data_IF_838450767617
#
_entry.id   IF_838450767617
#
_cell.length_a   1.000
_cell.length_b   1.000
_cell.length_c   1.000
_cell.angle_alpha   90.00
_cell.angle_beta   90.00
_cell.angle_gamma   90.00
#
_symmetry.space_group_name_H-M   'P 1'
#
loop_
_entity.id
_entity.type
_entity.pdbx_description
1 polymer ?
#
# COMPACT_ATOMS: atom_id res chain seq x y z
N UNK A 1 -17.17 8.52 -3.95
CA UNK A 1 -15.50 9.48 -3.86
C UNK A 1 -14.82 8.47 -2.68
N UNK A 2 -14.16 7.44 -3.28
CA UNK A 2 -13.23 6.99 -2.29
C UNK A 2 -11.93 7.88 -1.45
N UNK A 3 -12.18 7.41 0.10
CA UNK A 3 -11.65 7.82 0.83
C UNK A 3 -9.55 8.27 0.56
N UNK A 4 -9.17 7.02 -0.38
CA UNK A 4 -8.25 7.47 -1.25
C UNK A 4 -7.92 8.52 -2.30
N UNK A 5 -9.12 9.15 -3.21
CA UNK A 5 -8.55 10.47 -3.75
C UNK A 5 -8.56 11.32 -2.77
N UNK A 6 -9.02 11.44 -1.77
CA UNK A 6 -9.11 12.64 -0.55
C UNK A 6 -7.48 12.69 0.21
N UNK A 7 -7.35 11.40 -0.25
CA UNK A 7 -5.48 11.60 0.56
C UNK A 7 -4.31 11.35 -0.19
N UNK A 8 -4.89 11.28 -1.38
CA UNK A 8 -3.69 11.27 -2.30
C UNK A 8 -3.93 12.91 -2.79
N UNK A 9 -5.17 13.55 -2.79
CA UNK A 9 -5.05 15.23 -3.00
C UNK A 9 -4.63 16.12 -2.17
N UNK A 10 -4.47 15.26 -0.39
CA UNK A 10 -4.25 16.08 0.59
C UNK A 10 -2.43 16.17 0.27
N UNK A 11 -2.02 15.15 0.41
CA UNK A 11 -0.78 14.25 0.01
C UNK A 11 0.11 14.93 -0.82
N UNK A 12 -0.70 15.07 -2.41
CA UNK A 12 -0.38 16.05 -3.27
C UNK A 12 -0.37 18.19 -2.73
N UNK A 13 -1.30 18.25 -2.03
CA UNK A 13 -1.22 19.54 -1.46
C UNK A 13 -0.59 19.89 -0.54
N UNK A 14 0.20 18.78 0.35
CA UNK A 14 1.41 18.84 1.16
C UNK A 14 2.63 18.74 0.56
N UNK A 15 3.00 18.54 -0.32
CA UNK A 15 4.34 18.52 -1.44
C UNK A 15 3.86 19.75 -1.89
N UNK A 16 2.90 20.59 -2.50
CA UNK A 16 2.80 21.98 -2.65
C UNK A 16 3.20 22.93 -1.73
N UNK A 17 3.09 22.56 -0.52
CA UNK A 17 2.92 23.35 0.62
C UNK A 17 4.09 23.46 1.01
N UNK A 18 5.08 22.14 1.07
CA UNK A 18 6.77 22.10 1.28
C UNK A 18 7.47 23.23 -0.07
N UNK A 19 6.85 22.54 -0.94
CA UNK A 19 7.78 22.94 -2.10
C UNK A 19 7.52 24.36 -2.01
N UNK A 20 6.65 24.97 -1.60
CA UNK A 20 6.06 26.81 -1.30
C UNK A 20 7.01 27.52 -0.25
N UNK A 21 7.86 26.34 0.47
CA UNK A 21 8.59 27.15 1.58
C UNK A 21 10.47 27.17 1.04
N UNK A 22 10.46 25.80 0.31
CA UNK A 22 11.71 26.07 -0.13
C UNK A 22 11.63 27.15 -1.66
N UNK A 23 10.35 27.07 -2.21
CA UNK A 23 10.42 28.19 -3.74
C UNK A 23 10.34 29.78 -3.24
N UNK A 24 10.33 30.25 -2.11
CA UNK A 24 10.15 31.57 -1.75
C UNK A 24 11.54 31.68 -2.25
N UNK A 25 12.09 31.22 -3.01
CA UNK A 25 14.04 31.42 -3.13
C UNK A 25 14.07 30.78 -4.93
N UNK A 26 13.07 31.11 -5.84
CA UNK A 26 13.50 31.33 -7.10
C UNK A 26 12.85 29.84 -8.07
N UNK A 27 11.57 30.19 -8.32
CA UNK A 27 11.57 29.71 -9.82
C UNK A 27 9.88 29.58 -9.95
N UNK A 28 9.68 30.63 -10.93
CA UNK A 28 7.95 30.44 -11.10
C UNK A 28 8.03 29.21 -12.67
N UNK A 29 8.91 28.52 -13.00
CA UNK A 29 9.15 27.82 -13.69
C UNK A 29 8.52 26.24 -13.24
N UNK A 30 9.43 26.36 -11.84
CA UNK A 30 9.27 24.73 -11.11
C UNK A 30 7.77 24.27 -10.83
N UNK A 31 7.35 25.67 -10.07
CA UNK A 31 5.65 25.76 -10.10
C UNK A 31 4.63 24.99 -11.27
N UNK A 32 4.83 25.31 -12.21
CA UNK A 32 4.74 24.77 -13.71
C UNK A 32 4.48 23.40 -14.02
N UNK A 33 5.73 22.96 -14.25
CA UNK A 33 5.99 21.84 -14.14
C UNK A 33 5.47 20.68 -13.29
N UNK A 34 5.27 21.25 -12.13
CA UNK A 34 4.72 20.36 -11.04
C UNK A 34 3.38 20.24 -11.09
N UNK A 35 2.63 21.35 -11.34
CA UNK A 35 0.79 21.34 -11.88
C UNK A 35 1.00 20.29 -13.01
N UNK A 36 1.41 20.61 -14.19
CA UNK A 36 1.38 20.01 -15.56
C UNK A 36 1.83 18.48 -15.15
N UNK A 37 2.40 18.25 -14.31
CA UNK A 37 3.02 16.65 -13.79
C UNK A 37 1.86 15.66 -13.17
N UNK A 38 1.10 16.83 -12.35
CA UNK A 38 -0.17 16.41 -10.94
C UNK A 38 -1.39 15.98 -12.11
N UNK A 39 -1.54 16.96 -13.06
CA UNK A 39 -2.72 17.02 -14.00
C UNK A 39 -2.44 15.41 -15.06
N UNK A 40 -1.19 15.65 -15.60
CA UNK A 40 -0.52 14.49 -16.35
C UNK A 40 -0.62 13.07 -15.52
N UNK A 41 -0.49 13.01 -14.00
CA UNK A 41 -1.17 11.91 -13.31
C UNK A 41 -2.36 11.33 -12.91
N UNK A 42 -3.29 12.75 -12.71
CA UNK A 42 -4.14 12.48 -12.64
C UNK A 42 -5.37 12.34 -13.76
N UNK A 43 -4.74 12.73 -14.77
CA UNK A 43 -5.36 12.38 -15.90
C UNK A 43 -4.67 10.59 -16.63
N UNK A 44 -3.51 10.31 -16.38
CA UNK A 44 -2.98 8.85 -16.82
C UNK A 44 -3.57 8.03 -15.54
N UNK A 45 -4.25 8.37 -14.63
CA UNK A 45 -5.03 7.45 -14.08
C UNK A 45 -7.07 7.75 -14.40
N UNK A 46 -7.08 8.48 -14.95
CA UNK A 46 -8.43 8.40 -15.27
C UNK A 46 -8.40 7.62 -16.74
N UNK A 47 -7.56 7.74 -17.38
CA UNK A 47 -7.38 6.81 -18.73
C UNK A 47 -6.96 5.40 -18.35
N UNK A 48 -6.80 4.99 -17.49
CA UNK A 48 -5.97 3.88 -16.65
C UNK A 48 -7.66 3.52 -16.22
N UNK A 49 -8.61 4.06 -15.87
CA UNK A 49 -9.89 4.38 -15.54
C UNK A 49 -11.00 3.51 -16.93
N UNK A 50 -10.34 4.00 -17.66
CA UNK A 50 -11.09 3.80 -18.85
C UNK A 50 -9.92 2.91 -20.56
N UNK A 51 -9.07 2.51 -19.53
CA UNK A 51 -8.69 0.98 -20.36
C UNK A 51 -9.83 -0.53 -19.64
N UNK A 52 -10.96 -0.85 -20.40
CA UNK A 52 -11.71 -1.60 -20.84
C UNK A 52 -10.41 -2.76 -20.91
N UNK A 53 -10.02 -4.00 -20.14
CA UNK A 53 -9.51 -5.23 -19.96
C UNK A 53 -7.90 -5.08 -19.64
N UNK A 54 -8.20 -5.72 -18.05
CA UNK A 54 -8.17 -6.62 -17.27
C UNK A 54 -9.40 -7.11 -17.11
N UNK A 55 -9.74 -8.29 -18.20
CA UNK A 55 -11.03 -9.27 -17.85
C UNK A 55 -10.32 -9.69 -17.20
N UNK A 56 -11.01 -10.33 -16.44
CA UNK A 56 -11.01 -12.12 -15.82
C UNK A 56 -9.71 -12.41 -15.09
N UNK A 57 -9.75 -11.64 -13.62
CA UNK A 57 -9.21 -12.03 -12.51
C UNK A 57 -10.31 -12.44 -11.22
N UNK A 58 -10.99 -11.57 -11.24
CA UNK A 58 -12.07 -11.63 -10.53
C UNK A 58 -13.50 -11.75 -11.16
N UNK A 59 -13.47 -13.25 -12.22
CA UNK A 59 -14.81 -13.65 -11.76
C UNK A 59 -15.17 -14.52 -10.91
N UNK A 60 -16.01 -14.14 -10.08
CA UNK A 60 -16.16 -14.38 -8.87
C UNK A 60 -17.12 -15.80 -8.93
N UNK A 61 -16.50 -16.92 -8.38
CA UNK A 61 -17.31 -18.17 -7.94
C UNK A 61 -16.02 -19.07 -7.54
N UNK A 62 -15.23 -19.17 -7.66
CA UNK A 62 -14.02 -19.88 -7.20
C UNK A 62 -12.94 -19.83 -6.02
N UNK A 63 -13.08 -18.41 -5.69
CA UNK A 63 -12.39 -18.46 -4.28
C UNK A 63 -13.13 -19.03 -3.01
N UNK A 64 -14.62 -18.85 -3.39
CA UNK A 64 -15.36 -19.08 -1.74
C UNK A 64 -15.77 -20.45 -1.45
N UNK A 65 -15.32 -21.26 -1.68
CA UNK A 65 -15.61 -22.62 -1.22
C UNK A 65 -13.50 -23.65 -1.88
N UNK A 66 -12.99 -23.09 -1.98
CA UNK A 66 -11.46 -23.74 -1.73
C UNK A 66 -11.40 -24.83 -0.76
N UNK A 67 -10.27 -26.07 -0.88
CA UNK A 67 -10.03 -26.83 -0.45
C UNK A 67 -8.67 -26.50 1.08
N UNK A 68 -8.70 -27.16 1.41
CA UNK A 68 -7.03 -26.63 2.56
C UNK A 68 -6.10 -26.36 1.26
N UNK A 69 -5.82 -27.17 0.15
CA UNK A 69 -4.58 -26.90 -0.04
C UNK A 69 -4.74 -25.82 -1.10
N UNK A 70 -5.86 -26.02 -1.91
CA UNK A 70 -5.83 -24.41 -2.65
C UNK A 70 -6.04 -23.21 -1.99
N UNK A 71 -6.38 -23.69 -0.85
CA UNK A 71 -6.53 -22.16 0.17
C UNK A 71 -5.40 -21.72 0.62
N UNK A 72 -4.49 -22.65 1.08
CA UNK A 72 -3.21 -22.79 1.39
C UNK A 72 -2.05 -21.83 0.51
N UNK A 73 -2.18 -22.61 -1.09
CA UNK A 73 -1.45 -22.42 -1.74
C UNK A 73 -2.13 -20.10 -2.99
N UNK A 74 -3.75 -20.16 -2.51
CA UNK A 74 -3.95 -19.01 -2.91
C UNK A 74 -3.22 -17.80 -2.05
N UNK A 75 -3.43 -18.42 -0.61
CA UNK A 75 -3.02 -17.14 0.06
C UNK A 75 -1.41 -17.16 0.50
N UNK A 76 -0.47 -18.16 0.24
CA UNK A 76 1.11 -17.99 0.55
C UNK A 76 1.23 -17.01 -0.68
N UNK A 77 0.43 -16.66 -1.83
CA UNK A 77 0.84 -16.47 -3.19
C UNK A 77 0.44 -14.88 -3.09
N UNK A 78 -0.73 -14.48 -2.20
CA UNK A 78 -1.17 -13.43 -2.03
C UNK A 78 -0.32 -12.77 -0.59
N UNK A 79 0.19 -13.40 0.03
CA UNK A 79 1.19 -13.27 1.37
C UNK A 79 2.51 -12.69 1.10
N UNK A 80 2.94 -13.74 0.24
CA UNK A 80 4.07 -13.41 -0.38
C UNK A 80 4.97 -12.30 -1.49
N UNK A 81 3.37 -11.97 -2.09
CA UNK A 81 3.24 -10.25 -2.77
C UNK A 81 3.33 -9.53 -1.88
N UNK A 82 2.72 -9.32 -0.50
CA UNK A 82 2.33 -8.86 0.46
C UNK A 82 3.57 -8.22 0.78
N UNK A 83 4.11 -9.06 1.74
CA UNK A 83 5.70 -9.51 2.23
C UNK A 83 6.57 -8.92 1.23
N UNK A 84 6.68 -9.16 0.45
CA UNK A 84 8.01 -8.25 -0.67
C UNK A 84 7.31 -6.52 -1.26
N UNK A 85 5.90 -6.12 -1.10
CA UNK A 85 5.47 -5.03 -0.83
C UNK A 85 6.01 -4.01 0.10
N UNK A 86 5.31 -4.79 1.53
CA UNK A 86 6.16 -4.04 2.92
C UNK A 86 7.30 -4.13 2.72
N UNK A 87 7.94 -5.30 2.23
CA UNK A 87 9.66 -4.83 2.41
C UNK A 87 10.49 -3.98 1.27
N UNK A 88 9.62 -3.15 0.18
CA UNK A 88 9.82 -2.09 -0.67
C UNK A 88 9.28 -1.11 -0.01
N UNK A 89 8.27 -1.02 0.96
CA UNK A 89 8.06 0.35 1.66
C UNK A 89 9.36 0.82 3.20
N UNK A 90 9.36 -0.59 3.17
CA UNK A 90 10.58 -0.92 4.85
C UNK A 90 12.41 0.14 4.18
N UNK A 91 12.24 -0.50 2.63
CA UNK A 91 13.97 -0.15 1.78
C UNK A 91 13.15 1.87 1.83
N UNK A 92 12.22 1.97 1.25
CA UNK A 92 12.15 3.46 0.63
C UNK A 92 12.37 4.03 1.69
N UNK A 93 11.77 4.41 3.03
CA UNK A 93 11.90 4.44 4.33
C UNK A 93 13.15 4.55 4.79
N UNK A 94 13.87 3.79 4.70
CA UNK A 94 15.45 3.91 5.59
C UNK A 94 16.21 4.50 4.15
N UNK A 95 15.88 4.41 2.72
CA UNK A 95 16.21 5.25 2.08
C UNK A 95 16.23 6.97 2.18
N UNK A 96 14.84 7.14 2.31
CA UNK A 96 14.50 8.75 2.66
C UNK A 96 14.97 8.97 3.85
N UNK A 97 15.50 8.36 5.20
CA UNK A 97 16.37 8.49 6.66
C UNK A 97 17.88 8.78 6.19
N UNK A 98 17.79 8.05 5.00
CA UNK A 98 20.11 8.34 5.05
C UNK A 98 19.95 9.28 4.13
N UNK A 99 19.17 9.07 3.03
CA UNK A 99 19.70 10.60 1.89
C UNK A 99 19.02 12.23 2.20
N UNK A 100 18.20 12.13 3.69
CA UNK A 100 17.20 13.45 3.99
C UNK A 100 16.25 14.20 2.69
N UNK A 101 15.98 13.36 1.74
CA UNK A 101 15.03 13.57 0.56
C UNK A 101 14.23 13.15 -0.02
N UNK A 102 13.10 13.49 0.57
CA UNK A 102 11.81 13.10 0.23
C UNK A 102 11.83 14.16 -1.09
N UNK A 103 11.79 13.32 -2.21
CA UNK A 103 11.27 13.83 -3.91
C UNK A 103 10.15 13.58 -4.39
N UNK A 104 10.12 13.91 -5.54
CA UNK A 104 8.76 13.31 -6.28
C UNK A 104 8.86 12.01 -6.79
N UNK A 105 9.99 11.45 -7.14
CA UNK A 105 10.10 10.08 -7.37
C UNK A 105 9.95 9.04 -6.23
N UNK A 106 10.48 9.77 -5.34
CA UNK A 106 10.36 8.81 -3.85
C UNK A 106 8.52 8.85 -3.17
N UNK A 107 7.91 9.87 -3.29
CA UNK A 107 6.73 9.86 -3.48
C UNK A 107 5.68 8.79 -4.04
N UNK A 108 6.28 9.37 -5.92
CA UNK A 108 5.21 7.88 -6.64
C UNK A 108 5.55 6.69 -6.05
N UNK A 109 7.27 6.39 -6.00
CA UNK A 109 7.29 4.78 -5.59
C UNK A 109 6.74 4.78 -4.15
N UNK A 110 6.27 5.57 -2.63
CA UNK A 110 5.41 4.95 -1.93
C UNK A 110 3.91 4.54 -2.19
N UNK A 111 3.90 5.80 -3.13
CA UNK A 111 1.97 5.67 -3.62
C UNK A 111 1.96 4.19 -4.65
N UNK A 112 2.73 4.50 -5.72
CA UNK A 112 3.21 2.83 -6.10
C UNK A 112 2.65 1.57 -4.77
N UNK A 113 3.57 1.69 -3.83
CA UNK A 113 3.78 0.74 -2.90
C UNK A 113 2.09 0.50 -1.93
N UNK A 114 1.94 1.55 -2.02
CA UNK A 114 0.50 1.72 -1.18
C UNK A 114 -0.64 1.43 -1.91
N UNK A 115 -0.80 1.92 -3.49
CA UNK A 115 -1.60 1.36 -3.95
C UNK A 115 -1.51 -0.17 -4.16
N UNK A 116 -0.48 -1.02 -4.42
CA UNK A 116 -0.17 -2.33 -4.62
C UNK A 116 -1.15 -3.00 -3.43
N UNK A 117 0.08 -2.62 -2.37
CA UNK A 117 -0.62 -3.27 -0.58
C UNK A 117 -2.20 -3.43 -0.47
N UNK A 118 -2.77 -1.71 -0.54
CA UNK A 118 -4.59 -1.88 -0.77
C UNK A 118 -4.62 -3.26 -1.91
N UNK A 119 -4.72 -3.17 -3.06
CA UNK A 119 -5.25 -4.24 -3.14
C UNK A 119 -4.78 -5.71 -3.32
N UNK A 120 -3.78 -6.25 -2.75
CA UNK A 120 -3.81 -7.36 -2.16
C UNK A 120 -3.96 -7.84 -0.61
N UNK A 121 -4.49 -6.48 0.14
CA UNK A 121 -5.18 -6.13 1.19
C UNK A 121 -6.59 -6.86 1.06
N UNK A 122 -7.20 -6.58 -0.27
CA UNK A 122 -8.68 -6.23 -0.58
C UNK A 122 -8.67 -7.51 -1.54
N UNK A 123 -8.03 -8.11 -1.73
CA UNK A 123 -7.76 -9.59 -2.72
C UNK A 123 -8.14 -10.78 -1.38
N UNK A 124 -6.68 -10.64 -0.05
CA UNK A 124 -6.44 -11.36 1.09
C UNK A 124 -8.61 -11.42 1.20
N UNK A 125 -9.03 -10.07 1.91
CA UNK A 125 -10.54 -10.27 2.41
C UNK A 125 -11.29 -10.67 1.69
N UNK A 126 -11.33 -10.66 0.13
CA UNK A 126 -11.93 -11.75 -0.14
C UNK A 126 -12.30 -13.07 -0.59
N UNK A 127 -11.18 -13.78 0.20
CA UNK A 127 -10.79 -15.22 -0.05
C UNK A 127 -11.82 -15.72 1.17
N UNK A 128 -12.66 -16.52 0.83
CA UNK A 128 -13.31 -17.38 2.22
C UNK A 128 -12.28 -18.49 2.48
N UNK A 129 -12.06 -18.81 3.93
CA UNK A 129 -11.47 -19.51 4.52
C UNK A 129 -12.21 -20.83 4.89
N UNK A 130 -11.47 -22.05 4.62
CA UNK A 130 -12.57 -23.53 4.78
C UNK A 130 -11.86 -23.47 6.72
N UNK A 131 -13.14 -24.37 6.66
CA UNK A 131 -13.59 -23.94 8.37
C UNK A 131 -12.68 -24.09 9.48
N UNK A 132 -11.49 -25.20 8.88
CA UNK A 132 -9.98 -25.61 9.76
C UNK A 132 -9.23 -24.65 9.69
N UNK A 133 -9.05 -23.61 8.71
CA UNK A 133 -7.85 -22.72 8.67
C UNK A 133 -9.02 -20.91 8.95
N UNK A 134 -10.06 -21.27 9.43
CA UNK A 134 -10.94 -19.66 9.61
C UNK A 134 -9.84 -19.32 10.99
N UNK A 135 -9.04 -19.79 12.24
CA UNK A 135 -8.05 -19.27 13.24
C UNK A 135 -6.81 -18.80 12.24
N UNK A 136 -6.06 -19.50 11.33
CA UNK A 136 -5.24 -19.03 10.70
C UNK A 136 -5.85 -17.52 9.75
N UNK A 137 -6.84 -17.72 9.26
CA UNK A 137 -7.55 -16.82 8.53
C UNK A 137 -7.72 -15.25 9.08
N UNK A 138 -7.84 -15.41 10.28
CA UNK A 138 -8.29 -14.30 11.10
C UNK A 138 -6.56 -13.89 11.97
N UNK A 139 -5.76 -14.14 11.64
CA UNK A 139 -4.18 -14.23 12.21
C UNK A 139 -4.01 -13.01 10.74
N UNK A 140 -3.90 -13.70 9.35
CA UNK A 140 -4.17 -13.23 8.41
C UNK A 140 -4.47 -11.76 8.18
N UNK A 141 -6.10 -11.75 8.71
CA UNK A 141 -7.08 -10.54 8.55
C UNK A 141 -6.17 -9.41 9.53
N UNK A 142 -5.87 -9.96 10.69
CA UNK A 142 -5.13 -8.93 11.98
C UNK A 142 -3.79 -8.17 10.92
N UNK A 143 -3.13 -8.76 10.35
CA UNK A 143 -1.97 -8.43 9.79
C UNK A 143 -2.60 -7.36 8.23
N UNK A 144 -3.48 -7.57 7.50
CA UNK A 144 -4.07 -6.64 6.97
C UNK A 144 -4.67 -5.16 7.23
N UNK A 145 -4.91 -5.90 8.46
CA UNK A 145 -5.52 -4.67 9.62
C UNK A 145 -4.29 -3.29 9.56
N UNK A 146 -3.59 -3.90 10.69
CA UNK A 146 -1.69 -3.60 10.49
C UNK A 146 -1.45 -2.61 9.04
N UNK A 147 -1.40 -3.33 7.81
CA UNK A 147 -1.07 -2.95 6.76
C UNK A 147 -1.79 -2.07 6.37
N UNK A 148 -3.11 -1.99 6.47
CA UNK A 148 -4.38 -1.13 6.17
C UNK A 148 -3.71 0.26 7.15
N UNK A 149 -3.82 -0.03 8.61
CA UNK A 149 -3.34 1.32 9.38
C UNK A 149 -2.24 2.04 8.79
N UNK A 150 -1.08 1.47 8.33
CA UNK A 150 0.13 2.07 7.85
C UNK A 150 -0.63 3.18 6.65
N UNK A 151 -0.97 2.36 5.69
CA UNK A 151 -1.88 3.41 4.15
C UNK A 151 -2.63 4.26 4.81
N UNK A 152 -3.16 4.30 5.65
CA UNK A 152 -4.35 5.13 6.26
C UNK A 152 -3.67 6.67 7.12
N UNK A 153 -2.54 6.08 7.57
CA UNK A 153 -1.92 6.97 8.63
C UNK A 153 -0.62 7.48 8.44
N UNK A 154 0.04 6.56 7.57
CA UNK A 154 1.84 6.70 7.47
C UNK A 154 2.05 8.34 6.76
N UNK A 155 1.26 8.90 5.66
CA UNK A 155 1.40 9.71 5.07
C UNK A 155 0.61 11.17 5.88
N UNK A 156 -0.41 11.35 6.64
CA UNK A 156 -0.76 12.26 7.51
C UNK A 156 0.48 12.20 8.44
N UNK A 157 0.95 11.35 9.29
CA UNK A 157 1.80 11.36 10.07
C UNK A 157 3.01 12.23 9.62
N UNK A 158 3.62 11.56 8.78
CA UNK A 158 4.60 11.89 7.88
C UNK A 158 4.56 13.25 7.34
N UNK A 159 3.07 13.86 6.91
CA UNK A 159 3.47 15.17 6.99
C UNK A 159 2.57 16.67 8.07
N UNK A 160 2.73 15.89 9.00
CA UNK A 160 2.64 16.66 10.30
C UNK A 160 4.09 16.37 10.94
N UNK A 161 5.24 15.70 10.59
CA UNK A 161 6.15 15.23 11.74
C UNK A 161 6.16 14.76 12.99
N UNK A 162 4.40 14.16 12.79
CA UNK A 162 4.19 13.16 14.10
C UNK A 162 5.13 11.86 14.18
N UNK A 163 5.93 12.00 15.22
CA UNK A 163 6.91 11.10 14.96
C UNK A 163 6.37 9.95 16.16
N UNK A 164 5.47 9.96 16.90
CA UNK A 164 4.67 9.14 17.58
C UNK A 164 3.46 8.20 16.77
N UNK A 165 2.88 9.01 15.61
CA UNK A 165 2.04 8.37 14.87
C UNK A 165 2.70 7.63 13.59
N UNK A 166 4.23 7.98 13.29
CA UNK A 166 4.91 7.57 12.39
C UNK A 166 5.60 6.07 13.16
N UNK A 167 5.96 5.94 14.55
CA UNK A 167 6.39 5.09 15.21
C UNK A 167 5.73 3.62 14.92
N UNK A 168 4.53 4.36 15.27
CA UNK A 168 2.93 3.08 15.68
C UNK A 168 2.83 2.97 13.56
N UNK A 169 3.34 3.62 12.84
CA UNK A 169 3.15 3.31 11.58
C UNK A 169 3.83 1.92 11.54
N UNK A 170 5.44 2.24 11.54
CA UNK A 170 6.07 1.68 11.30
C UNK A 170 6.33 0.06 12.23
N UNK A 171 6.34 0.27 13.71
CA UNK A 171 5.88 -0.86 14.49
C UNK A 171 4.29 -1.81 13.53
N UNK A 172 3.54 -1.18 13.13
CA UNK A 172 2.38 -2.36 12.86
C UNK A 172 2.48 -2.70 11.30
N UNK A 173 3.47 -1.98 10.66
CA UNK A 173 4.38 -2.70 9.36
C UNK A 173 5.19 -3.72 10.12
N UNK A 174 5.87 -3.53 10.59
CA UNK A 174 7.10 -5.00 11.53
C UNK A 174 6.16 -6.08 12.05
N UNK A 175 4.93 -6.00 12.45
CA UNK A 175 4.20 -6.58 13.37
C UNK A 175 3.29 -7.59 12.39
N UNK A 176 2.84 -6.79 11.12
CA UNK A 176 2.00 -7.46 9.87
C UNK A 176 3.15 -8.33 9.26
N UNK A 177 4.23 -7.82 8.60
CA UNK A 177 5.19 -8.93 8.08
C UNK A 177 5.53 -10.08 8.74
N UNK A 178 6.05 -9.86 10.43
CA UNK A 178 6.30 -10.93 11.76
C UNK A 178 5.16 -11.87 11.33
N UNK A 179 3.91 -11.09 11.17
CA UNK A 179 2.41 -12.23 11.31
C UNK A 179 2.88 -13.15 10.02
N UNK A 180 2.88 -12.38 8.86
CA UNK A 180 2.73 -12.93 7.27
C UNK A 180 3.55 -14.11 7.16
N UNK A 181 5.17 -13.65 7.50
CA UNK A 181 5.85 -14.67 7.70
C UNK A 181 5.19 -16.04 8.61
N UNK A 182 5.16 -16.10 9.41
CA UNK A 182 4.44 -16.86 10.93
C UNK A 182 3.76 -17.46 10.04
N UNK A 183 2.46 -17.24 9.35
CA UNK A 183 1.16 -17.99 8.93
C UNK A 183 1.45 -18.62 7.55
N UNK A 184 2.65 -17.67 6.66
CA UNK A 184 3.34 -18.65 5.31
C UNK A 184 3.69 -19.95 5.73
N UNK A 185 4.44 -19.72 7.01
CA UNK A 185 5.11 -21.18 7.08
C UNK A 185 4.32 -22.19 7.84
N UNK A 186 2.84 -21.58 8.08
CA UNK A 186 2.02 -22.64 8.48
C UNK A 186 1.22 -23.38 7.24
N UNK A 187 1.21 -22.51 6.29
CA UNK A 187 0.47 -22.37 5.15
C UNK A 187 0.85 -23.68 4.31
N UNK A 188 2.35 -23.34 4.46
CA UNK A 188 3.29 -24.28 4.21
C UNK A 188 3.36 -25.92 4.15
N UNK A 189 2.82 -25.95 5.24
CA UNK A 189 2.47 -27.48 5.97
C UNK A 189 1.31 -28.20 5.20
N UNK A 190 0.39 -27.26 4.19
CA UNK A 190 -0.92 -28.23 3.56
C UNK A 190 -0.50 -28.12 2.52
N UNK A 191 0.29 -27.58 1.88
CA UNK A 191 0.99 -27.83 0.57
C UNK A 191 1.48 -29.09 0.30
#
# INVERSE_FOLDING_TARGET
MLKWAKWIAMFVIFICSILTIDALVGSKKGIKAITEAVEEFTEDKKNIGNQKEVKQGAETSDYKHLDKQHYAWVMDDYLKDLSDVATRFSILEADAEIKGTINKSWVSDVGDVFYKMSYLISSVRYVEPPTELKGLHSSILKAMDNLQFVIDNYGDAASQTDLAKLGKCLKSLRSARDTIDEVRSELSTYE
#
